data_IF_682237952601
#
_entry.id   IF_682237952601
#
_cell.length_a   1.000
_cell.length_b   1.000
_cell.length_c   1.000
_cell.angle_alpha   90.00
_cell.angle_beta   90.00
_cell.angle_gamma   90.00
#
_symmetry.space_group_name_H-M   'P 1'
#
loop_
_entity.id
_entity.type
_entity.pdbx_description
1 polymer ?
#
# COMPACT_ATOMS: atom_id res chain seq x y z
N UNK A 1 18.72 -3.98 3.34
CA UNK A 1 18.79 -4.00 4.75
C UNK A 1 17.32 -2.78 5.22
N UNK A 2 16.48 -2.94 6.22
CA UNK A 2 15.57 -1.71 6.18
C UNK A 2 15.92 -0.67 7.00
N UNK A 3 17.01 -1.15 7.58
CA UNK A 3 18.01 0.02 8.88
C UNK A 3 18.57 1.53 7.62
N UNK A 4 19.05 0.53 6.36
CA UNK A 4 19.73 1.80 5.62
C UNK A 4 18.45 3.17 5.16
N UNK A 5 17.27 2.91 5.15
CA UNK A 5 16.48 3.61 5.24
C UNK A 5 15.95 4.89 6.53
N UNK A 6 16.50 4.43 7.37
CA UNK A 6 16.04 4.63 8.56
C UNK A 6 17.26 6.53 9.59
N UNK A 7 18.03 6.55 8.28
CA UNK A 7 19.11 7.05 8.71
C UNK A 7 19.39 8.91 7.98
N UNK A 8 18.40 8.92 6.82
CA UNK A 8 17.90 10.52 6.78
C UNK A 8 16.87 10.90 6.94
N UNK A 9 16.35 11.86 8.20
CA UNK A 9 15.07 12.08 8.80
C UNK A 9 14.63 13.22 8.43
N UNK A 10 15.02 14.08 7.09
CA UNK A 10 14.61 15.05 6.42
C UNK A 10 14.06 14.52 4.82
N UNK A 11 13.86 13.66 4.56
CA UNK A 11 12.84 13.46 3.47
C UNK A 11 11.47 14.36 2.66
N UNK A 12 11.91 15.01 2.04
CA UNK A 12 10.54 15.93 1.82
C UNK A 12 9.19 15.07 0.96
N UNK A 13 8.10 15.10 1.41
CA UNK A 13 7.30 14.11 0.46
C UNK A 13 7.04 13.89 -0.74
N UNK A 14 7.31 15.28 -1.41
CA UNK A 14 7.60 14.93 -2.56
C UNK A 14 8.37 13.44 -3.18
N UNK A 15 9.55 13.23 -2.80
CA UNK A 15 10.39 12.66 -2.81
C UNK A 15 9.80 10.98 -2.77
N UNK A 16 9.18 11.28 -2.04
CA UNK A 16 8.37 9.50 -1.32
C UNK A 16 7.57 9.18 -3.09
N UNK A 17 7.03 10.21 -3.26
CA UNK A 17 6.07 9.94 -4.80
C UNK A 17 7.09 9.31 -5.73
N UNK A 18 8.11 9.66 -5.72
CA UNK A 18 8.85 9.18 -6.83
C UNK A 18 9.66 7.85 -7.07
N UNK A 19 9.45 7.33 -5.88
CA UNK A 19 10.61 6.03 -5.45
C UNK A 19 9.51 5.11 -5.02
N UNK A 20 7.82 4.94 -5.21
CA UNK A 20 6.78 4.31 -4.40
C UNK A 20 5.68 4.93 -4.95
N UNK A 21 4.64 3.79 -5.37
CA UNK A 21 3.27 4.39 -6.09
C UNK A 21 2.22 4.57 -4.85
N UNK A 22 1.42 5.98 -5.10
CA UNK A 22 0.85 6.55 -3.93
C UNK A 22 -0.10 5.05 -2.39
N UNK A 23 -0.33 4.24 -3.59
CA UNK A 23 -1.08 3.06 -2.66
C UNK A 23 0.08 2.86 -1.60
N UNK A 24 0.93 2.24 -2.03
CA UNK A 24 2.15 1.61 -0.97
C UNK A 24 3.09 2.63 -0.30
N UNK A 25 2.55 3.80 -0.23
CA UNK A 25 2.95 5.06 0.45
C UNK A 25 1.59 4.83 1.92
N UNK A 26 0.71 4.82 0.94
CA UNK A 26 -0.68 4.99 2.31
C UNK A 26 -0.98 3.39 2.41
N UNK A 27 -0.17 2.19 2.13
CA UNK A 27 -0.45 0.77 2.83
C UNK A 27 0.69 0.70 4.22
N UNK A 28 1.86 1.44 3.90
CA UNK A 28 3.04 1.51 4.79
C UNK A 28 2.60 2.64 5.82
N UNK A 29 1.58 3.57 5.48
CA UNK A 29 1.34 3.93 6.78
C UNK A 29 0.12 4.24 7.32
N UNK A 30 -0.60 2.96 6.60
CA UNK A 30 -1.58 2.09 7.74
C UNK A 30 -0.92 1.30 8.54
N UNK A 31 -0.02 0.21 7.82
CA UNK A 31 0.41 -0.42 8.62
C UNK A 31 1.49 0.28 10.22
N UNK A 32 1.76 1.43 10.11
CA UNK A 32 2.85 2.26 10.98
C UNK A 32 1.50 2.80 11.84
N UNK A 33 0.82 2.96 11.09
CA UNK A 33 -0.66 3.47 12.53
C UNK A 33 -1.24 2.73 13.57
N UNK A 34 -1.09 1.03 13.25
CA UNK A 34 -1.41 -0.03 13.75
C UNK A 34 -0.14 -0.43 14.95
N UNK A 35 0.89 -0.72 14.15
CA UNK A 35 2.28 -0.94 15.30
C UNK A 35 2.74 -0.16 15.73
N UNK A 36 2.45 1.33 15.42
CA UNK A 36 2.62 2.20 16.82
C UNK A 36 1.35 2.37 17.94
N UNK A 37 0.33 1.78 17.63
CA UNK A 37 -0.69 1.97 18.23
C UNK A 37 -1.57 3.31 17.98
N UNK A 38 -1.27 4.25 16.95
CA UNK A 38 -1.71 5.59 17.31
C UNK A 38 -3.50 4.93 16.77
N UNK A 39 -4.41 4.51 17.77
CA UNK A 39 -5.49 4.25 17.55
C UNK A 39 -6.47 5.86 17.30
N UNK A 40 -5.87 7.18 17.73
CA UNK A 40 -6.82 8.19 17.22
C UNK A 40 -6.94 8.47 15.63
N UNK A 41 -6.18 7.38 14.90
CA UNK A 41 -6.05 7.37 13.28
C UNK A 41 -7.13 6.35 13.64
N UNK A 42 -7.27 5.18 13.88
CA UNK A 42 -8.09 3.85 13.38
C UNK A 42 -9.61 4.54 12.83
N UNK A 43 -9.95 5.32 13.65
CA UNK A 43 -11.20 6.06 12.42
C UNK A 43 -11.27 6.35 11.28
N UNK A 44 -10.05 6.78 10.79
CA UNK A 44 -9.53 6.85 9.13
C UNK A 44 -9.19 6.09 8.79
N UNK A 45 -8.54 5.03 9.12
CA UNK A 45 -8.18 3.61 8.95
C UNK A 45 -9.13 2.67 8.56
N UNK A 46 -10.48 2.62 9.55
CA UNK A 46 -11.50 1.78 9.78
C UNK A 46 -12.49 2.66 8.12
N UNK A 47 -12.35 3.43 7.94
CA UNK A 47 -13.57 4.02 7.05
C UNK A 47 -12.16 3.93 5.49
N UNK A 48 -11.41 3.96 5.55
CA UNK A 48 -10.62 3.36 4.13
C UNK A 48 -10.62 1.84 3.97
N UNK A 49 -10.68 0.83 4.88
CA UNK A 49 -11.05 -0.39 4.80
C UNK A 49 -12.41 -0.50 4.44
N UNK A 50 -13.57 0.07 5.22
CA UNK A 50 -15.11 0.11 4.29
C UNK A 50 -15.20 0.36 3.35
N UNK A 51 -14.45 1.32 2.64
CA UNK A 51 -14.61 2.29 1.16
C UNK A 51 -13.82 1.05 0.01
N UNK A 52 -12.81 0.11 0.75
CA UNK A 52 -12.07 -0.39 -0.50
C UNK A 52 -12.79 -1.89 -0.36
N UNK A 53 -13.27 -2.43 0.81
CA UNK A 53 -13.80 -3.64 0.81
C UNK A 53 -15.39 -3.85 0.16
N UNK A 54 -15.84 -2.66 0.32
CA UNK A 54 -17.67 -2.30 -0.39
C UNK A 54 -16.99 -2.01 -2.27
N UNK A 55 -16.03 -1.54 -2.75
CA UNK A 55 -15.13 -1.50 -3.69
C UNK A 55 -14.67 -3.11 -4.68
N UNK A 56 -13.81 -3.51 -3.19
CA UNK A 56 -13.36 -4.81 -3.53
C UNK A 56 -14.20 -6.03 -2.51
N UNK A 57 -15.15 -6.29 -3.05
CA UNK A 57 -15.79 -7.13 -1.59
C UNK A 57 -14.88 -8.84 -1.43
N UNK A 58 -14.45 -8.71 -2.32
CA UNK A 58 -13.77 -10.40 -2.48
C UNK A 58 -12.24 -10.14 -1.78
N UNK A 59 -11.86 -8.71 -1.49
CA UNK A 59 -10.78 -8.51 -1.10
C UNK A 59 -10.51 -9.23 0.51
N UNK A 60 -11.53 -9.41 1.17
CA UNK A 60 -11.91 -10.22 2.56
C UNK A 60 -12.84 -10.71 2.80
N UNK A 61 -13.03 -11.85 3.64
CA UNK A 61 -14.16 -12.57 3.78
C UNK A 61 -15.41 -12.03 4.67
N UNK A 62 -16.26 -12.05 4.78
CA UNK A 62 -16.96 -10.81 5.36
C UNK A 62 -16.82 -10.75 6.82
N UNK A 63 -16.43 -12.10 7.50
CA UNK A 63 -16.13 -12.16 8.87
C UNK A 63 -14.62 -11.51 8.95
N UNK A 64 -13.89 -11.77 8.23
CA UNK A 64 -12.48 -10.68 8.38
C UNK A 64 -13.04 -9.59 8.54
N UNK A 65 -13.48 -8.74 7.15
CA UNK A 65 -14.01 -7.54 7.29
C UNK A 65 -14.69 -7.00 8.56
N UNK A 66 -15.46 -7.74 9.11
CA UNK A 66 -16.33 -7.20 10.27
C UNK A 66 -15.53 -7.35 11.31
N UNK A 67 -14.38 -8.19 11.72
CA UNK A 67 -13.71 -8.22 12.37
C UNK A 67 -12.98 -7.11 12.36
N UNK A 68 -12.06 -6.72 11.72
CA UNK A 68 -11.47 -5.54 11.18
C UNK A 68 -12.29 -4.07 11.37
N UNK A 69 -13.34 -4.13 10.91
CA UNK A 69 -14.21 -2.47 11.12
C UNK A 69 -14.71 -2.58 12.48
N UNK A 70 -15.04 -3.52 13.25
CA UNK A 70 -15.93 -3.23 14.68
C UNK A 70 -14.49 -3.40 15.29
N UNK A 71 -13.25 -4.02 15.30
CA UNK A 71 -12.72 -3.80 15.97
C UNK A 71 -11.36 -2.62 16.05
N UNK A 72 -11.34 -2.14 15.05
CA UNK A 72 -10.76 -0.75 15.11
C UNK A 72 -11.46 0.35 15.33
N UNK A 73 -13.05 0.44 15.28
CA UNK A 73 -13.90 1.19 16.02
C UNK A 73 -14.16 0.93 17.67
N UNK A 74 -13.98 -0.17 18.10
CA UNK A 74 -14.21 -0.70 19.00
C UNK A 74 -13.12 -0.10 20.56
N UNK A 75 -11.72 -0.36 20.00
CA UNK A 75 -10.47 0.55 20.37
C UNK A 75 -10.72 1.99 20.27
N UNK A 76 -11.20 2.22 19.11
CA UNK A 76 -11.59 3.59 19.47
C UNK A 76 -12.19 4.39 20.55
N UNK A 77 -13.16 3.43 20.21
CA UNK A 77 -14.26 3.92 21.50
C UNK A 77 -13.71 3.83 22.85
N UNK A 78 -13.33 2.75 23.43
CA UNK A 78 -12.97 2.46 24.66
C UNK A 78 -11.62 3.50 24.55
N UNK A 79 -10.62 3.57 24.03
CA UNK A 79 -9.39 4.52 24.27
C UNK A 79 -10.33 6.25 24.54
N UNK A 80 -11.29 6.32 23.75
CA UNK A 80 -12.22 7.90 24.41
C UNK A 80 -13.05 7.28 25.82
N UNK A 81 -13.52 6.86 26.00
CA UNK A 81 -14.07 5.88 27.44
C UNK A 81 -12.66 5.85 28.64
N UNK A 82 -11.56 6.08 27.88
CA UNK A 82 -10.60 5.88 29.50
C UNK A 82 -10.03 7.56 29.25
N UNK A 83 -10.21 8.26 28.71
CA UNK A 83 -10.05 9.69 28.70
C UNK A 83 -10.49 10.20 29.84
N UNK A 84 -10.38 11.91 30.09
CA UNK A 84 -10.34 12.42 31.68
C UNK A 84 -12.18 12.51 31.57
N UNK A 85 -12.85 12.78 32.53
CA UNK A 85 -13.84 13.00 32.44
C UNK A 85 -14.69 14.16 32.95
N UNK A 86 -15.83 14.63 32.60
CA UNK A 86 -17.21 14.15 31.69
C UNK A 86 -16.15 13.81 29.76
N UNK A 87 -16.95 12.18 29.36
CA UNK A 87 -16.74 12.02 28.32
C UNK A 87 -17.55 12.68 27.30
N UNK A 88 -17.41 12.87 26.20
CA UNK A 88 -18.08 14.01 25.35
C UNK A 88 -18.89 13.25 24.83
N UNK A 89 -20.45 12.78 25.29
CA UNK A 89 -21.09 11.52 24.45
C UNK A 89 -21.36 12.21 23.14
N UNK A 90 -21.31 13.34 22.42
CA UNK A 90 -21.41 13.59 21.30
C UNK A 90 -19.88 13.08 20.67
N UNK A 91 -18.87 12.97 20.73
CA UNK A 91 -18.21 12.54 20.56
C UNK A 91 -18.58 10.87 20.35
N UNK A 92 -18.70 9.88 20.66
CA UNK A 92 -18.41 8.59 21.11
C UNK A 92 -19.91 7.94 19.78
N UNK A 93 -21.00 8.80 20.33
CA UNK A 93 -22.34 8.25 19.85
C UNK A 93 -22.09 7.94 18.11
N UNK A 94 -21.38 9.15 17.24
CA UNK A 94 -21.02 8.42 16.09
C UNK A 94 -20.69 7.53 15.67
N UNK A 95 -19.40 6.91 16.48
CA UNK A 95 -18.69 5.56 16.22
C UNK A 95 -19.64 4.40 16.34
N UNK A 96 -21.01 4.56 17.84
CA UNK A 96 -21.35 3.64 18.18
C UNK A 96 -22.96 3.62 16.83
N UNK A 97 -23.40 4.55 16.54
CA UNK A 97 -24.39 4.61 15.20
C UNK A 97 -23.81 3.60 14.03
N UNK A 98 -22.20 3.90 13.74
CA UNK A 98 -21.74 3.44 12.58
C UNK A 98 -21.27 1.87 12.97
N UNK A 99 -21.31 1.38 14.48
CA UNK A 99 -21.37 -0.10 14.84
C UNK A 99 -22.10 -1.00 14.11
N UNK A 100 -23.53 -0.22 14.79
CA UNK A 100 -24.91 -0.69 14.24
C UNK A 100 -24.94 -0.61 12.94
N UNK A 101 -24.48 -0.06 12.07
CA UNK A 101 -24.68 -0.01 10.78
C UNK A 101 -24.54 -1.23 9.95
N UNK A 102 -25.24 -1.65 8.91
CA UNK A 102 -24.90 -3.41 8.11
C UNK A 102 -23.47 -3.25 7.97
N UNK A 103 -22.63 -4.10 8.15
CA UNK A 103 -21.47 -4.40 7.15
C UNK A 103 -21.38 -4.57 6.14
N UNK A 104 -22.57 -6.09 6.29
CA UNK A 104 -22.98 -6.49 4.77
C UNK A 104 -24.84 -6.61 4.97
N UNK A 105 -24.92 -7.14 3.57
CA UNK A 105 -26.48 -7.92 3.62
C UNK A 105 -26.30 -9.53 3.98
N UNK A 106 -25.14 -10.09 4.60
CA UNK A 106 -25.07 -11.32 4.98
C UNK A 106 -25.27 -11.34 6.45
N UNK A 107 -26.20 -12.21 7.52
CA UNK A 107 -26.54 -12.13 8.85
C UNK A 107 -25.68 -13.38 9.13
N UNK A 108 -24.70 -12.54 10.34
CA UNK A 108 -23.85 -13.31 10.81
C UNK A 108 -24.58 -13.11 12.19
N UNK A 109 -25.05 -14.00 12.90
CA UNK A 109 -25.65 -13.78 13.86
C UNK A 109 -24.54 -13.74 15.07
N UNK A 110 -23.16 -14.16 14.84
CA UNK A 110 -22.37 -13.90 16.06
C UNK A 110 -21.44 -12.06 15.87
N UNK A 111 -21.63 -11.69 14.80
CA UNK A 111 -21.54 -10.08 14.65
C UNK A 111 -22.50 -9.29 14.93
N UNK A 112 -23.52 -9.65 15.24
CA UNK A 112 -24.89 -8.79 15.43
C UNK A 112 -25.07 -8.90 17.24
N UNK A 113 -24.44 -10.33 17.49
CA UNK A 113 -24.64 -10.25 19.02
C UNK A 113 -23.32 -9.67 19.78
N UNK A 114 -21.83 -9.68 18.88
CA UNK A 114 -21.35 -8.99 19.13
C UNK A 114 -21.12 -7.02 19.53
N UNK A 115 -22.21 -6.82 18.88
CA UNK A 115 -22.07 -5.47 17.98
C UNK A 115 -23.26 -4.91 19.64
N UNK A 116 -24.11 -5.67 19.66
CA UNK A 116 -25.40 -5.16 21.19
C UNK A 116 -24.55 -5.30 22.19
N UNK A 117 -23.92 -6.34 22.81
CA UNK A 117 -23.35 -6.43 23.60
C UNK A 117 -21.89 -5.14 23.72
N UNK A 118 -21.33 -4.95 22.56
CA UNK A 118 -20.18 -3.90 22.67
C UNK A 118 -21.13 -2.29 23.37
N UNK A 119 -21.91 -2.59 22.29
CA UNK A 119 -22.99 -0.68 22.92
C UNK A 119 -23.36 -0.82 24.21
N UNK A 120 -24.12 -1.84 24.77
CA UNK A 120 -24.14 -1.77 26.13
C UNK A 120 -23.35 -1.63 27.23
N UNK A 121 -22.03 -2.21 26.45
CA UNK A 121 -20.56 -2.30 27.57
C UNK A 121 -20.34 -0.40 27.80
N UNK A 122 -20.01 -0.23 26.11
CA UNK A 122 -20.07 1.05 26.39
C UNK A 122 -20.61 2.29 27.29
N UNK A 123 -22.22 1.54 27.29
CA UNK A 123 -23.51 2.38 27.88
C UNK A 123 -23.08 2.30 29.44
N UNK A 124 -23.23 1.03 29.63
CA UNK A 124 -22.28 1.01 30.94
C UNK A 124 -21.14 1.63 31.50
N UNK A 125 -20.55 1.58 31.01
CA UNK A 125 -18.87 2.07 31.28
C UNK A 125 -18.91 3.72 31.59
N UNK A 126 -19.89 4.57 30.58
CA UNK A 126 -20.38 5.89 30.75
C UNK A 126 -21.39 6.17 31.85
N UNK A 127 -22.41 5.70 32.31
CA UNK A 127 -23.10 5.29 33.50
C UNK A 127 -22.02 5.82 34.20
N UNK A 128 -21.44 4.40 34.93
CA UNK A 128 -20.59 4.12 36.41
C UNK A 128 -19.47 4.07 36.15
N UNK A 129 -19.02 5.08 36.80
CA UNK A 129 -16.82 5.31 37.11
C UNK A 129 -16.35 4.39 37.54
N UNK A 130 -16.87 3.81 38.94
CA UNK A 130 -16.25 2.33 39.41
C UNK A 130 -16.38 1.28 38.53
N UNK A 131 -17.38 0.88 37.80
CA UNK A 131 -17.25 -0.20 36.89
C UNK A 131 -16.29 0.25 35.99
N UNK A 132 -16.78 1.66 35.19
CA UNK A 132 -15.25 1.99 33.99
C UNK A 132 -14.25 1.37 34.80
N UNK A 133 -13.86 2.33 35.91
CA UNK A 133 -12.33 1.72 36.78
C UNK A 133 -12.30 0.40 36.74
N UNK A 134 -12.77 -0.74 37.30
CA UNK A 134 -12.70 -2.13 37.82
C UNK A 134 -12.30 -2.64 36.05
N UNK A 135 -13.55 -2.20 34.82
CA UNK A 135 -12.84 -2.71 33.43
C UNK A 135 -11.77 -2.34 33.05
N UNK A 136 -11.34 -1.22 33.43
CA UNK A 136 -10.10 -0.64 32.19
C UNK A 136 -8.99 -1.25 33.39
N UNK A 137 -8.75 -1.69 34.56
CA UNK A 137 -8.26 -2.51 35.07
C UNK A 137 -8.07 -4.25 35.17
N UNK A 138 -9.01 -4.68 35.11
CA UNK A 138 -9.36 -5.56 35.04
C UNK A 138 -9.44 -6.62 33.88
N UNK A 139 -10.73 -6.08 33.57
CA UNK A 139 -11.15 -6.72 32.15
C UNK A 139 -10.31 -6.02 30.66
N UNK A 140 -10.15 -5.51 30.50
CA UNK A 140 -9.77 -4.51 29.60
C UNK A 140 -7.96 -5.27 29.13
N UNK A 141 -7.22 -5.32 30.26
CA UNK A 141 -6.39 -6.24 29.63
C UNK A 141 -6.50 -7.49 29.26
N UNK A 142 -7.32 -7.92 29.53
CA UNK A 142 -7.71 -9.49 29.32
C UNK A 142 -8.36 -9.81 27.75
N UNK A 143 -9.12 -9.09 27.57
CA UNK A 143 -9.87 -8.86 26.35
C UNK A 143 -9.77 -8.18 25.14
N UNK A 144 -8.86 -6.97 25.87
CA UNK A 144 -8.68 -5.66 24.80
C UNK A 144 -7.13 -5.44 24.83
N UNK A 145 -6.35 -6.21 25.35
CA UNK A 145 -4.75 -6.30 25.35
C UNK A 145 -4.49 -6.79 24.28
N UNK A 146 -2.80 -7.07 24.64
CA UNK A 146 -1.99 -7.41 23.48
C UNK A 146 -2.79 -8.40 22.94
N UNK A 147 -3.59 -9.37 23.16
CA UNK A 147 -4.17 -10.18 21.92
C UNK A 147 -5.00 -9.69 21.06
N UNK A 148 -5.25 -8.82 21.25
CA UNK A 148 -6.81 -8.04 20.70
C UNK A 148 -5.73 -7.24 19.53
N UNK A 149 -4.66 -6.65 19.96
CA UNK A 149 -4.20 -5.55 19.37
C UNK A 149 -3.24 -6.52 17.72
N UNK A 150 -2.35 -7.84 18.23
CA UNK A 150 -1.93 -8.63 17.82
C UNK A 150 -3.35 -9.28 16.68
N UNK A 151 -4.20 -9.06 16.89
CA UNK A 151 -5.71 -9.78 16.09
C UNK A 151 -5.80 -8.57 15.22
N UNK A 152 -5.93 -7.08 15.47
CA UNK A 152 -6.19 -6.07 14.65
C UNK A 152 -4.58 -6.01 13.78
N UNK A 153 -3.69 -5.97 14.02
CA UNK A 153 -2.22 -6.27 13.44
C UNK A 153 -2.12 -7.43 12.33
N UNK A 154 -2.91 -8.44 12.54
CA UNK A 154 -3.23 -9.70 11.21
C UNK A 154 -3.64 -9.26 10.81
N UNK A 155 -4.93 -8.97 10.95
CA UNK A 155 -6.15 -8.09 9.79
C UNK A 155 -5.90 -7.24 9.26
N UNK A 156 -5.34 -6.20 9.59
CA UNK A 156 -4.31 -5.21 8.83
C UNK A 156 -3.79 -4.86 7.85
N UNK A 157 -2.36 -6.35 8.38
CA UNK A 157 -1.59 -6.90 7.44
C UNK A 157 -2.26 -7.51 6.30
N UNK A 158 -3.05 -8.67 6.60
CA UNK A 158 -3.74 -9.22 5.41
C UNK A 158 -4.61 -8.55 4.86
N UNK A 159 -5.14 -7.39 5.15
CA UNK A 159 -5.87 -6.28 4.28
C UNK A 159 -5.05 -5.76 3.19
N UNK A 160 -4.10 -4.86 3.67
CA UNK A 160 -3.02 -4.39 3.24
C UNK A 160 -2.02 -5.51 1.97
N UNK A 161 -1.81 -6.93 2.25
CA UNK A 161 -1.15 -7.66 1.54
C UNK A 161 -1.84 -7.88 0.22
N UNK A 162 -3.23 -8.24 0.63
CA UNK A 162 -4.07 -8.58 -1.14
C UNK A 162 -4.49 -7.18 -1.64
N UNK A 163 -4.88 -6.36 -1.04
CA UNK A 163 -4.39 -4.77 -1.68
C UNK A 163 -3.59 -4.74 -2.94
N UNK A 164 -2.45 -4.95 -2.07
CA UNK A 164 -0.74 -4.48 -2.92
C UNK A 164 -1.18 -6.03 -4.07
N UNK A 165 -1.73 -7.30 -3.46
CA UNK A 165 -1.67 -7.76 -4.77
C UNK A 165 -2.55 -7.92 -5.90
N UNK A 166 -3.48 -6.65 -5.49
CA UNK A 166 -4.55 -6.39 -6.42
C UNK A 166 -4.05 -5.49 -7.36
N UNK A 167 -3.13 -4.77 -7.31
CA UNK A 167 -2.69 -3.41 -7.35
C UNK A 167 -0.58 -3.64 -7.72
N UNK A 168 -0.31 -5.09 -8.94
CA UNK A 168 1.12 -5.07 -8.85
C UNK A 168 1.40 -3.51 -9.53
N UNK A 169 2.71 -3.26 -9.26
CA UNK A 169 3.48 -2.05 -9.78
C UNK A 169 4.42 -3.00 -11.33
N UNK A 170 3.77 -2.01 -12.27
CA UNK A 170 4.57 -2.88 -13.55
C UNK A 170 6.00 -2.31 -14.22
N UNK A 171 6.50 -3.20 -14.50
CA UNK A 171 7.83 -2.84 -14.84
C UNK A 171 8.17 -1.98 -16.14
N UNK A 172 9.42 -1.94 -16.64
CA UNK A 172 9.82 -0.37 -17.98
C UNK A 172 8.89 -1.52 -19.07
N UNK A 173 9.12 -2.46 -18.93
CA UNK A 173 8.17 -3.63 -20.29
C UNK A 173 6.85 -3.21 -20.71
N UNK A 174 6.17 -3.46 -19.16
CA UNK A 174 4.70 -3.33 -19.09
C UNK A 174 4.45 -2.14 -19.90
N UNK A 175 5.12 -0.92 -18.77
CA UNK A 175 5.13 0.69 -19.03
C UNK A 175 5.27 0.84 -20.78
N UNK A 176 6.27 0.48 -21.14
CA UNK A 176 6.08 0.72 -22.53
C UNK A 176 5.25 0.40 -23.82
N UNK A 177 4.45 -1.09 -23.11
CA UNK A 177 3.56 -1.77 -24.01
C UNK A 177 2.15 -0.70 -23.65
N UNK A 178 2.07 -0.72 -22.77
CA UNK A 178 0.87 0.39 -22.07
C UNK A 178 0.77 1.37 -22.95
N UNK A 179 1.64 2.62 -22.92
CA UNK A 179 2.20 3.89 -23.53
C UNK A 179 2.56 3.50 -25.02
N UNK A 180 2.67 2.53 -25.43
CA UNK A 180 2.61 2.58 -27.32
C UNK A 180 1.34 2.45 -28.10
N UNK A 181 0.47 1.55 -26.83
CA UNK A 181 -0.97 1.68 -27.30
C UNK A 181 -1.91 2.64 -27.21
N UNK A 182 -1.18 3.90 -26.14
CA UNK A 182 -1.79 4.87 -25.62
C UNK A 182 -1.21 6.38 -26.09
N UNK A 183 -1.47 6.73 -27.05
CA UNK A 183 -0.71 7.85 -27.90
C UNK A 183 -1.10 9.47 -27.26
N UNK A 184 -1.94 9.41 -26.25
CA UNK A 184 -2.20 10.48 -25.35
C UNK A 184 -1.87 10.76 -24.04
N UNK A 185 -1.64 9.31 -23.70
CA UNK A 185 -0.83 8.83 -22.18
C UNK A 185 0.71 9.53 -22.30
N UNK A 186 1.34 8.99 -23.58
CA UNK A 186 2.62 9.20 -23.81
C UNK A 186 2.84 10.83 -23.47
N UNK A 187 1.97 11.65 -24.67
CA UNK A 187 2.31 12.44 -24.71
C UNK A 187 1.64 13.45 -23.52
N UNK A 188 1.17 13.29 -22.43
CA UNK A 188 1.00 13.96 -21.33
C UNK A 188 2.13 13.43 -20.37
N UNK A 189 3.02 12.41 -20.13
CA UNK A 189 3.83 11.53 -19.29
C UNK A 189 4.86 12.78 -20.21
N UNK A 190 4.97 12.88 -21.43
CA UNK A 190 6.46 13.84 -21.79
C UNK A 190 6.29 15.29 -21.25
N UNK A 191 4.97 15.96 -21.35
CA UNK A 191 4.04 16.93 -20.59
C UNK A 191 4.70 17.02 -18.81
N UNK A 192 4.84 16.41 -18.78
CA UNK A 192 5.08 15.99 -16.68
C UNK A 192 6.22 16.37 -16.56
N UNK A 193 6.63 17.51 -16.27
CA UNK A 193 7.73 17.71 -15.59
C UNK A 193 8.21 17.93 -14.09
N UNK A 194 9.26 17.24 -13.80
CA UNK A 194 9.63 17.05 -12.49
C UNK A 194 10.14 18.73 -11.71
N UNK A 195 9.93 18.93 -10.97
CA UNK A 195 10.58 20.07 -10.17
C UNK A 195 12.39 19.58 -10.26
N UNK A 196 13.75 20.22 -11.05
CA UNK A 196 14.54 19.93 -11.14
C UNK A 196 15.36 19.78 -9.78
N UNK A 197 14.67 19.96 -8.71
CA UNK A 197 15.76 19.91 -7.18
C UNK A 197 15.05 18.73 -6.52
N UNK A 198 13.82 18.23 -7.04
CA UNK A 198 13.65 16.76 -5.86
C UNK A 198 13.99 15.47 -7.05
N UNK A 199 14.20 16.06 -8.43
CA UNK A 199 14.63 14.58 -9.22
C UNK A 199 16.03 14.51 -8.74
N UNK A 200 17.08 15.79 -8.72
CA UNK A 200 18.38 15.92 -8.26
C UNK A 200 18.59 15.00 -6.99
N UNK A 201 18.03 15.96 -6.25
CA UNK A 201 18.00 14.94 -4.55
C UNK A 201 17.72 13.50 -4.31
N UNK A 202 16.72 12.72 -5.43
CA UNK A 202 16.47 11.33 -5.86
C UNK A 202 17.52 10.57 -6.45
N UNK A 203 18.05 11.06 -7.18
CA UNK A 203 19.28 10.40 -7.99
C UNK A 203 20.37 10.62 -6.97
N UNK A 204 20.75 11.51 -6.65
CA UNK A 204 22.01 11.72 -5.60
C UNK A 204 22.08 11.07 -4.37
N UNK A 205 20.70 10.91 -3.91
CA UNK A 205 20.62 9.85 -2.41
C UNK A 205 20.87 8.13 -3.39
N UNK A 206 20.34 7.87 -4.42
CA UNK A 206 20.54 6.86 -5.17
C UNK A 206 22.10 6.15 -5.28
N UNK A 207 22.74 7.56 -5.58
CA UNK A 207 23.80 7.33 -5.89
C UNK A 207 24.92 6.56 -4.72
N UNK A 208 24.53 7.65 -3.25
CA UNK A 208 25.42 7.59 -2.33
C UNK A 208 25.11 5.88 -1.88
N UNK A 209 23.69 5.58 -2.13
CA UNK A 209 23.81 4.05 -2.19
C UNK A 209 24.41 3.00 -2.89
N UNK A 210 25.05 3.47 -4.08
CA UNK A 210 25.90 2.40 -4.86
C UNK A 210 24.82 1.40 -5.68
N UNK A 211 23.79 2.43 -5.33
CA UNK A 211 23.25 1.86 -6.74
C UNK A 211 23.15 1.78 -8.56
N UNK A 212 24.09 3.26 -8.59
CA UNK A 212 24.55 3.38 -9.92
C UNK A 212 26.34 2.61 -10.09
N UNK A 213 26.08 1.56 -11.67
CA UNK A 213 27.18 1.09 -11.81
C UNK A 213 27.24 1.69 -13.12
N UNK A 214 28.35 1.94 -13.75
CA UNK A 214 28.64 2.63 -15.16
C UNK A 214 29.07 1.50 -16.12
N UNK A 215 27.99 1.61 -17.28
CA UNK A 215 28.59 0.35 -18.36
C UNK A 215 29.07 1.20 -19.34
N UNK A 216 30.35 0.54 -20.09
CA UNK A 216 30.71 1.19 -21.40
C UNK A 216 29.68 1.02 -22.66
N UNK A 217 29.36 2.20 -23.35
CA UNK A 217 28.31 2.22 -24.41
C UNK A 217 29.07 2.48 -25.11
N UNK A 218 28.31 2.06 -26.36
CA UNK A 218 28.63 2.25 -27.93
C UNK A 218 28.64 3.70 -28.28
N UNK A 219 29.44 4.56 -29.06
CA UNK A 219 29.20 5.64 -29.26
C UNK A 219 28.68 6.16 -30.80
N UNK A 220 27.59 5.10 -30.77
CA UNK A 220 26.98 4.96 -32.70
C UNK A 220 26.49 6.40 -32.57
N UNK A 221 26.04 6.90 -31.86
CA UNK A 221 24.81 8.26 -31.71
C UNK A 221 26.08 9.64 -32.45
N UNK A 222 27.59 9.29 -31.18
CA UNK A 222 28.58 10.54 -31.41
C UNK A 222 29.01 10.47 -32.72
N UNK A 223 29.58 8.87 -33.22
CA UNK A 223 29.78 8.83 -34.55
C UNK A 223 28.80 9.60 -36.13
N UNK A 224 27.52 9.38 -35.71
CA UNK A 224 26.51 9.82 -36.57
C UNK A 224 26.66 11.12 -36.75
N UNK A 225 26.60 11.74 -35.39
CA UNK A 225 26.27 13.07 -35.32
C UNK A 225 27.59 13.75 -36.00
N UNK A 226 29.05 13.24 -35.94
CA UNK A 226 30.28 13.83 -36.08
C UNK A 226 30.23 13.61 -37.88
N UNK A 227 29.39 13.48 -38.89
CA UNK A 227 28.79 13.21 -39.86
C UNK A 227 29.18 14.18 -40.70
N UNK A 228 30.67 14.70 -41.73
CA UNK A 228 30.52 16.24 -42.20
C UNK A 228 29.35 15.57 -43.23
N UNK A 229 29.24 17.53 -43.66
CA UNK A 229 27.91 18.09 -44.79
C UNK A 229 28.43 16.93 -46.08
N UNK A 230 27.60 15.95 -46.58
CA UNK A 230 27.56 15.40 -47.80
C UNK A 230 28.73 13.92 -47.67
N UNK A 231 28.73 13.64 -46.10
CA UNK A 231 28.69 11.78 -46.35
C UNK A 231 27.59 11.07 -46.66
N UNK A 232 28.29 10.36 -47.64
CA UNK A 232 27.22 9.38 -48.60
C UNK A 232 27.75 7.96 -47.39
N UNK A 233 26.06 7.11 -47.45
CA UNK A 233 26.45 6.33 -46.57
C UNK A 233 27.20 4.92 -47.48
N UNK A 234 27.50 4.15 -46.35
CA UNK A 234 28.59 2.67 -46.95
C UNK A 234 27.28 2.50 -47.65
N UNK A 235 27.50 1.79 -49.05
CA UNK A 235 26.92 0.60 -49.51
C UNK A 235 27.63 -0.62 -48.72
N UNK A 236 27.31 -1.20 -48.02
CA UNK A 236 27.62 -2.40 -47.73
C UNK A 236 26.75 -3.51 -49.23
N UNK A 237 27.47 -3.60 -49.84
CA UNK A 237 27.66 -4.85 -50.47
C UNK A 237 27.00 -6.47 -49.74
N UNK A 238 25.71 -6.67 -49.92
CA UNK A 238 24.82 -7.74 -48.70
C UNK A 238 25.60 -8.86 -48.37
N UNK A 239 26.24 -9.04 -47.60
CA UNK A 239 26.38 -10.27 -46.64
C UNK A 239 25.16 -10.81 -46.13
N UNK A 240 24.01 -11.36 -46.65
CA UNK A 240 22.79 -12.27 -46.32
C UNK A 240 23.28 -12.97 -44.96
N UNK A 241 22.89 -13.16 -44.14
CA UNK A 241 22.95 -14.26 -42.82
C UNK A 241 22.14 -15.38 -43.85
N UNK A 242 22.78 -16.45 -43.82
CA UNK A 242 22.58 -18.01 -44.26
C UNK A 242 21.96 -18.38 -42.98
N UNK A 243 21.32 -19.05 -42.85
CA UNK A 243 20.60 -19.76 -42.57
C UNK A 243 20.53 -20.93 -42.96
N UNK A 244 21.76 -21.66 -42.16
CA UNK A 244 21.73 -23.07 -42.55
C UNK A 244 20.76 -24.00 -41.50
N UNK A 245 19.81 -24.08 -42.79
CA UNK A 245 18.95 -25.46 -42.33
C UNK A 245 19.54 -26.54 -41.97
N UNK A 246 20.02 -26.93 -41.07
CA UNK A 246 20.39 -28.64 -40.73
C UNK A 246 19.34 -29.17 -40.84
N UNK A 247 18.76 -30.52 -41.81
CA UNK A 247 18.07 -31.90 -41.83
C UNK A 247 18.32 -32.32 -42.18
N UNK A 248 18.85 -33.42 -42.07
CA UNK A 248 18.43 -34.99 -42.31
C UNK A 248 19.55 -35.67 -43.64
N UNK A 249 20.12 -36.82 -43.13
CA UNK A 249 20.43 -37.70 -43.94
C UNK A 249 22.18 -38.46 -43.38
N UNK A 250 22.30 -39.82 -43.40
CA UNK A 250 21.30 -41.16 -43.23
C UNK A 250 22.20 -41.83 -42.43
N UNK A 251 21.53 -43.04 -41.66
CA UNK A 251 21.52 -44.54 -41.67
C UNK A 251 23.04 -45.45 -42.48
N UNK A 252 23.15 -46.04 -41.29
CA UNK A 252 23.53 -47.75 -41.88
C UNK A 252 25.28 -47.69 -41.65
N UNK A 253 25.65 -48.68 -40.72
CA UNK A 253 25.24 -50.05 -40.20
C UNK A 253 26.96 -50.75 -39.58
N UNK A 254 26.61 -51.25 -38.95
CA UNK A 254 26.58 -52.92 -38.93
C UNK A 254 26.48 -53.02 -37.53
#
# INVERSE_FOLDING_TARGET
SPSRWREKRNCPFQYLRLLAPPLQLLSAAVWQVVQQGLVDHYGILEEFVTMVTELVPELMSYSQKAQLIMGLRARLVLEMCRGEHPVDMQDIQPHLDRLKAPVSTAKDHHVEESEVNFVELVHSLLENPTQRTYFFQEIFPAYFGSKYDASLEMLVWEFISRLDELLPVPDFTQLTALLGDAPTLLADCLRSSFQPGDLKAVLEHHRELGHFKEKAMDDCILSSLSLPPGAKPAVDSASSPHLTDSDSSELRGQ
#
